data_IF_235969328600
#
_entry.id   IF_235969328600
#
_cell.length_a   1.000
_cell.length_b   1.000
_cell.length_c   1.000
_cell.angle_alpha   90.00
_cell.angle_beta   90.00
_cell.angle_gamma   90.00
#
_symmetry.space_group_name_H-M   'P 1'
#
loop_
_entity.id
_entity.type
_entity.pdbx_description
1 polymer ?
#
# COMPACT_ATOMS: atom_id res chain seq x y z
N UNK A 1 -19.44 9.23 5.62
CA UNK A 1 -18.61 10.04 5.43
C UNK A 1 -17.82 10.19 4.24
N UNK A 2 -17.67 10.93 4.38
CA UNK A 2 -16.53 11.58 2.76
C UNK A 2 -15.54 10.54 2.32
N UNK A 3 -15.37 10.27 1.61
CA UNK A 3 -13.85 8.70 1.46
C UNK A 3 -12.62 9.63 1.63
N UNK A 4 -12.68 10.67 1.72
CA UNK A 4 -11.28 11.53 2.12
C UNK A 4 -11.24 11.13 3.44
N UNK A 5 -12.55 11.45 4.02
CA UNK A 5 -12.45 11.44 5.47
C UNK A 5 -11.99 10.03 6.33
N UNK A 6 -12.35 8.99 5.54
CA UNK A 6 -12.19 7.52 5.72
C UNK A 6 -10.47 7.55 5.43
N UNK A 7 -10.06 7.65 4.63
CA UNK A 7 -8.55 7.29 4.25
C UNK A 7 -7.79 8.49 5.33
N UNK A 8 -8.31 9.75 5.45
CA UNK A 8 -7.31 10.16 6.54
C UNK A 8 -7.52 9.78 7.83
N UNK A 9 -8.66 9.53 8.53
CA UNK A 9 -9.18 8.18 9.58
C UNK A 9 -8.24 7.21 9.81
N UNK A 10 -8.37 6.58 8.38
CA UNK A 10 -7.28 5.30 8.53
C UNK A 10 -6.01 5.31 8.75
N UNK A 11 -5.29 6.54 8.48
CA UNK A 11 -3.55 6.70 8.91
C UNK A 11 -3.52 7.48 10.19
N UNK A 12 -4.56 8.23 10.65
CA UNK A 12 -4.59 8.42 12.05
C UNK A 12 -4.48 7.00 12.85
N UNK A 13 -5.94 6.11 12.84
CA UNK A 13 -5.73 5.28 13.59
C UNK A 13 -4.56 3.99 13.55
N UNK A 14 -3.55 4.21 12.14
CA UNK A 14 -2.54 3.43 12.08
C UNK A 14 -1.57 4.04 13.00
N UNK A 15 -1.07 5.18 13.17
CA UNK A 15 -0.21 5.66 14.29
C UNK A 15 -0.94 5.29 15.58
N UNK A 16 -2.03 5.26 15.86
CA UNK A 16 -2.23 4.75 17.49
C UNK A 16 -2.41 3.38 17.49
N UNK A 17 -1.98 2.98 16.08
CA UNK A 17 -2.07 1.44 16.23
C UNK A 17 -0.17 1.09 16.93
N UNK A 18 0.31 1.77 15.74
CA UNK A 18 2.01 1.94 15.88
C UNK A 18 2.87 1.97 17.37
N UNK A 19 1.75 2.78 17.89
CA UNK A 19 2.19 3.52 19.69
C UNK A 19 1.64 2.51 20.46
N UNK A 20 0.45 1.64 20.09
CA UNK A 20 -0.04 0.68 21.18
C UNK A 20 0.80 -0.67 20.95
N UNK A 21 1.24 -0.92 19.93
CA UNK A 21 1.84 -2.17 19.79
C UNK A 21 3.52 -1.78 19.65
N UNK A 22 3.81 -0.44 20.86
CA UNK A 22 5.29 -0.20 20.64
C UNK A 22 6.68 0.01 19.80
N UNK A 23 6.02 0.29 17.97
CA UNK A 23 6.88 0.01 17.39
C UNK A 23 7.56 1.89 17.26
N UNK A 24 6.27 2.56 17.84
CA UNK A 24 6.33 4.34 17.74
C UNK A 24 6.42 4.49 19.37
N UNK A 25 7.50 5.52 19.93
CA UNK A 25 7.69 5.96 21.18
C UNK A 25 6.37 7.18 21.00
N UNK A 26 5.74 7.65 22.14
CA UNK A 26 4.56 8.45 22.36
C UNK A 26 4.86 10.02 21.95
N UNK A 27 6.19 10.35 22.00
CA UNK A 27 6.38 11.45 21.64
C UNK A 27 6.71 11.50 20.15
N UNK A 28 7.07 10.65 18.99
CA UNK A 28 6.58 10.56 17.38
C UNK A 28 4.94 9.89 17.43
N UNK A 29 4.49 9.31 18.42
CA UNK A 29 2.87 9.47 18.08
C UNK A 29 2.51 10.66 17.73
N UNK A 30 2.73 11.47 18.83
CA UNK A 30 2.04 12.98 18.96
C UNK A 30 2.61 13.66 17.61
N UNK A 31 3.66 13.64 17.21
CA UNK A 31 4.99 14.37 16.49
C UNK A 31 4.22 14.29 15.20
N UNK A 32 3.98 13.06 14.90
CA UNK A 32 3.11 12.39 13.54
C UNK A 32 1.57 12.70 13.56
N UNK A 33 0.56 12.65 14.68
CA UNK A 33 -0.76 13.38 14.90
C UNK A 33 -0.64 15.01 14.51
N UNK A 34 0.68 15.53 14.88
CA UNK A 34 0.82 17.21 14.57
C UNK A 34 0.57 17.41 13.20
N UNK A 35 1.66 16.47 12.65
CA UNK A 35 1.87 16.61 11.53
C UNK A 35 0.16 15.93 10.55
N UNK A 36 -0.29 15.26 10.46
CA UNK A 36 -1.24 15.00 9.85
C UNK A 36 -2.29 15.98 9.97
N UNK A 37 -2.92 16.18 11.49
CA UNK A 37 -3.81 17.39 12.27
C UNK A 37 -3.11 18.59 11.35
N UNK A 38 -2.11 19.17 10.76
CA UNK A 38 -1.86 20.47 10.23
C UNK A 38 -1.82 21.28 11.27
N UNK A 39 -0.96 20.86 12.39
CA UNK A 39 -0.87 21.82 13.81
C UNK A 39 -1.10 21.13 14.67
N UNK A 40 -1.46 21.72 16.21
CA UNK A 40 -1.81 21.73 17.10
C UNK A 40 -2.93 21.53 17.34
N UNK A 41 -3.36 22.29 17.00
CA UNK A 41 -5.03 22.43 17.32
C UNK A 41 -6.01 21.47 16.57
N UNK A 42 -5.70 20.98 15.14
CA UNK A 42 -6.10 19.53 14.52
C UNK A 42 -5.36 18.34 15.05
N UNK A 43 -4.19 18.25 15.78
CA UNK A 43 -3.99 17.29 16.36
C UNK A 43 -4.78 16.96 17.64
N UNK A 44 -5.18 18.02 18.40
CA UNK A 44 -6.05 17.53 19.43
C UNK A 44 -7.56 17.37 18.91
N UNK A 45 -7.89 17.49 17.85
CA UNK A 45 -9.11 17.17 17.58
C UNK A 45 -9.21 15.24 16.98
N UNK A 46 -7.99 15.16 16.55
CA UNK A 46 -7.19 13.90 16.04
C UNK A 46 -7.38 12.95 17.23
N UNK A 47 -6.75 13.33 18.37
CA UNK A 47 -6.56 12.81 19.36
C UNK A 47 -7.80 11.97 19.98
N UNK A 48 -8.74 13.40 20.25
CA UNK A 48 -10.25 13.02 20.58
C UNK A 48 -11.07 12.15 19.89
N UNK A 49 -10.86 12.56 18.68
CA UNK A 49 -11.57 10.85 17.57
C UNK A 49 -11.08 9.63 18.18
N UNK A 50 -9.63 9.48 18.54
CA UNK A 50 -8.90 8.26 18.49
C UNK A 50 -9.33 8.04 20.18
N UNK A 51 -10.25 8.38 20.88
CA UNK A 51 -10.53 8.51 22.53
C UNK A 51 -8.69 8.64 23.04
N UNK A 52 -7.99 9.35 22.67
CA UNK A 52 -7.08 9.40 23.17
C UNK A 52 -6.82 10.73 24.31
N UNK A 53 -7.34 11.26 25.44
CA UNK A 53 -6.87 12.15 26.42
C UNK A 53 -5.85 12.38 27.28
N UNK A 54 -5.98 13.54 27.89
CA UNK A 54 -4.60 14.05 28.50
C UNK A 54 -3.95 14.69 28.01
N UNK A 55 -4.07 14.74 26.98
CA UNK A 55 -2.75 15.56 25.84
C UNK A 55 -3.05 16.85 25.95
N UNK A 56 -1.45 17.61 26.30
CA UNK A 56 -1.35 19.25 26.13
C UNK A 56 -1.28 19.64 25.17
N UNK A 57 -1.84 20.81 24.71
CA UNK A 57 -1.20 21.41 23.63
C UNK A 57 0.34 22.23 24.07
N UNK A 58 0.82 21.96 24.87
CA UNK A 58 2.45 22.62 25.44
C UNK A 58 3.09 20.79 25.01
N UNK A 59 2.61 20.10 25.34
CA UNK A 59 3.16 18.25 24.63
C UNK A 59 3.01 18.25 23.44
N UNK A 60 1.92 19.05 22.85
CA UNK A 60 1.60 18.72 21.91
C UNK A 60 2.97 20.02 20.44
N UNK A 61 3.13 20.97 21.36
CA UNK A 61 4.36 21.70 20.82
C UNK A 61 5.48 21.34 20.92
N UNK A 62 5.71 20.56 21.90
CA UNK A 62 7.18 20.13 22.36
C UNK A 62 7.26 19.01 21.08
N UNK A 63 6.29 18.09 20.82
CA UNK A 63 6.20 16.56 19.91
C UNK A 63 6.65 17.44 18.47
N UNK A 64 5.79 18.19 18.17
CA UNK A 64 6.03 18.72 16.68
C UNK A 64 7.31 19.86 16.49
N UNK A 65 8.35 19.89 17.09
CA UNK A 65 9.65 20.45 17.43
C UNK A 65 10.74 19.36 16.99
N UNK A 66 10.26 18.04 17.71
CA UNK A 66 10.84 16.74 17.95
C UNK A 66 11.27 16.46 16.84
N UNK A 67 12.77 16.02 16.38
CA UNK A 67 13.41 15.03 15.70
C UNK A 67 12.38 13.57 15.58
N UNK A 68 12.52 13.37 14.44
CA UNK A 68 11.82 11.96 14.24
C UNK A 68 12.70 10.49 14.67
N UNK A 69 11.73 9.97 15.27
CA UNK A 69 11.78 8.49 15.78
C UNK A 69 13.25 7.89 14.56
N UNK A 70 14.24 7.26 14.70
CA UNK A 70 15.36 6.81 13.86
C UNK A 70 13.72 5.65 13.29
N UNK A 71 13.74 5.26 11.85
CA UNK A 71 14.01 4.25 11.60
C UNK A 71 14.32 2.86 12.00
N UNK A 72 13.59 1.96 11.95
CA UNK A 72 13.97 0.42 11.86
C UNK A 72 14.93 0.30 11.17
N UNK A 73 15.92 -0.76 11.49
CA UNK A 73 17.25 -1.04 10.69
C UNK A 73 16.49 -1.53 9.29
N UNK A 74 16.98 -1.18 8.25
CA UNK A 74 16.82 -1.74 7.28
C UNK A 74 17.29 -3.09 7.05
N UNK A 75 16.46 -4.06 6.66
CA UNK A 75 16.99 -5.74 6.18
C UNK A 75 17.47 -5.30 5.00
N UNK A 76 18.30 -6.40 4.82
CA UNK A 76 18.40 -6.85 3.28
C UNK A 76 17.58 -6.64 2.43
N UNK A 77 17.37 -6.27 1.08
CA UNK A 77 16.52 -7.03 0.19
C UNK A 77 16.51 -8.39 -0.06
N UNK A 78 15.15 -8.60 -0.24
CA UNK A 78 15.52 -10.54 -0.73
C UNK A 78 15.76 -10.49 -1.86
N UNK A 79 15.85 -10.10 -2.89
CA UNK A 79 16.32 -9.39 -4.44
C UNK A 79 16.92 -8.63 -4.60
N UNK A 80 18.45 -8.78 -5.28
CA UNK A 80 19.44 -7.53 -5.35
C UNK A 80 18.93 -6.72 -6.49
N UNK A 81 19.19 -5.66 -6.71
CA UNK A 81 18.86 -4.36 -7.78
C UNK A 81 19.34 -5.18 -8.71
N UNK A 82 20.59 -5.56 -8.81
CA UNK A 82 21.67 -5.86 -9.73
C UNK A 82 21.58 -7.77 -9.68
N UNK A 83 20.63 -8.04 -9.43
CA UNK A 83 20.35 -9.72 -9.13
C UNK A 83 20.44 -9.95 -11.50
N UNK A 84 21.18 -10.79 -11.91
CA UNK A 84 21.51 -10.57 -13.36
C UNK A 84 20.51 -11.51 -13.94
N UNK A 85 19.27 -12.11 -13.28
CA UNK A 85 18.13 -12.53 -13.65
C UNK A 85 17.04 -11.24 -14.22
N UNK A 86 17.21 -10.30 -13.74
CA UNK A 86 16.25 -8.99 -13.49
C UNK A 86 17.06 -8.51 -14.12
N UNK A 87 15.91 -7.23 -14.44
CA UNK A 87 16.41 -5.79 -14.94
C UNK A 87 15.92 -4.74 -14.13
N UNK A 88 16.03 -3.62 -13.47
CA UNK A 88 15.45 -2.81 -12.44
C UNK A 88 15.80 -1.39 -12.79
N UNK A 89 14.66 -0.89 -12.62
CA UNK A 89 15.16 0.98 -12.92
C UNK A 89 14.01 1.59 -12.07
N UNK A 90 14.64 3.18 -11.69
CA UNK A 90 13.78 4.09 -11.81
C UNK A 90 13.18 4.64 -13.14
N UNK A 91 11.97 4.71 -13.84
CA UNK A 91 11.35 5.20 -14.86
C UNK A 91 10.82 6.69 -14.29
N UNK A 92 10.49 7.48 -15.58
CA UNK A 92 9.81 8.89 -15.14
C UNK A 92 8.54 9.16 -16.28
N UNK A 93 7.58 9.35 -16.03
CA UNK A 93 6.43 9.86 -17.32
C UNK A 93 5.59 10.77 -16.85
N UNK A 94 4.99 11.78 -17.78
CA UNK A 94 4.04 13.00 -17.64
C UNK A 94 2.73 12.23 -17.92
N UNK A 95 2.04 12.73 -16.97
CA UNK A 95 0.47 12.20 -16.94
C UNK A 95 -0.31 13.41 -15.60
N UNK A 96 -1.13 13.78 -16.49
CA UNK A 96 -2.23 14.47 -15.15
C UNK A 96 -1.61 15.81 -14.73
N UNK A 97 -0.98 16.65 -15.56
CA UNK A 97 0.11 17.76 -15.51
C UNK A 97 1.45 17.93 -14.43
N UNK A 98 1.73 16.82 -13.70
CA UNK A 98 3.27 16.46 -13.39
C UNK A 98 4.21 15.37 -13.73
N UNK A 99 5.27 15.48 -13.26
CA UNK A 99 6.13 14.09 -13.37
C UNK A 99 5.30 13.02 -12.62
N UNK A 100 5.51 11.88 -12.95
CA UNK A 100 5.42 10.89 -12.07
C UNK A 100 6.84 9.66 -12.28
N UNK A 101 7.20 9.24 -10.90
CA UNK A 101 8.40 8.83 -10.52
C UNK A 101 7.83 7.25 -10.65
N UNK A 102 7.88 6.15 -10.65
CA UNK A 102 8.16 4.56 -10.16
C UNK A 102 9.29 3.85 -10.65
N UNK A 103 9.21 2.72 -10.12
CA UNK A 103 9.90 1.78 -9.87
C UNK A 103 9.71 0.67 -11.07
N UNK A 104 10.24 0.26 -12.23
CA UNK A 104 9.81 -0.91 -12.98
C UNK A 104 11.28 -1.62 -12.75
N UNK A 105 10.59 -3.09 -12.56
CA UNK A 105 11.13 -4.24 -12.50
C UNK A 105 10.64 -5.48 -13.61
N UNK A 106 11.61 -5.84 -14.15
CA UNK A 106 11.37 -7.31 -15.34
C UNK A 106 12.36 -8.06 -15.27
N UNK A 107 11.88 -9.62 -15.98
CA UNK A 107 12.86 -10.47 -16.29
C UNK A 107 13.83 -10.21 -17.17
N UNK A 108 15.05 -10.40 -16.83
CA UNK A 108 16.47 -10.36 -17.75
C UNK A 108 15.95 -10.92 -19.27
N UNK A 109 16.52 -10.24 -20.17
CA UNK A 109 16.40 -11.16 -22.15
C UNK A 109 15.30 -10.60 -22.72
N UNK A 110 14.08 -9.36 -21.60
CA UNK A 110 12.80 -8.99 -22.49
C UNK A 110 11.84 -9.83 -23.03
N UNK A 111 11.08 -10.79 -21.76
CA UNK A 111 10.07 -11.72 -22.54
C UNK A 111 9.12 -11.16 -22.43
N UNK A 112 7.98 -11.49 -23.19
CA UNK A 112 6.42 -10.97 -23.05
C UNK A 112 6.47 -11.87 -21.78
N UNK A 113 5.37 -11.12 -20.93
CA UNK A 113 5.42 -11.24 -19.92
C UNK A 113 4.29 -10.39 -19.07
N UNK A 114 2.83 -11.21 -18.17
CA UNK A 114 2.17 -10.22 -18.08
C UNK A 114 2.52 -9.13 -17.19
N UNK A 115 1.55 -8.13 -16.85
CA UNK A 115 2.06 -6.87 -16.01
C UNK A 115 1.51 -6.78 -14.60
N UNK A 116 2.43 -6.27 -13.91
CA UNK A 116 1.63 -5.78 -12.44
C UNK A 116 1.95 -4.77 -11.94
N UNK A 117 0.79 -4.57 -11.23
CA UNK A 117 1.30 -2.64 -10.92
C UNK A 117 1.43 -3.17 -8.99
N UNK A 118 2.46 -2.37 -8.67
CA UNK A 118 2.81 -2.96 -7.17
C UNK A 118 2.36 -1.46 -6.16
N UNK A 119 1.18 -1.70 -5.11
CA UNK A 119 1.08 -0.22 -4.62
C UNK A 119 1.58 -0.58 -3.16
N UNK A 120 2.58 0.59 -2.87
CA UNK A 120 3.08 1.11 -1.58
C UNK A 120 2.27 1.00 -0.65
N UNK A 121 3.11 0.77 0.94
CA UNK A 121 2.15 1.52 1.54
C UNK A 121 1.85 3.07 2.11
N UNK A 122 1.59 3.29 2.66
CA UNK A 122 1.57 4.97 3.91
C UNK A 122 3.10 5.44 3.88
N UNK A 123 4.01 4.89 3.26
CA UNK A 123 5.24 5.42 3.62
C UNK A 123 5.86 5.80 2.42
N UNK A 124 5.17 5.63 1.32
CA UNK A 124 5.73 5.84 -0.16
C UNK A 124 6.43 4.80 -0.52
N UNK A 125 7.32 4.79 -1.80
CA UNK A 125 8.04 4.17 -2.64
C UNK A 125 9.31 3.57 -1.90
N UNK A 126 9.10 3.14 -0.59
CA UNK A 126 10.15 2.43 0.03
C UNK A 126 11.46 1.32 -0.51
N UNK A 127 12.00 0.97 0.11
CA UNK A 127 13.23 -0.11 -0.60
C UNK A 127 12.29 -1.99 -0.67
N UNK A 128 11.76 -1.67 0.47
CA UNK A 128 10.60 -3.22 0.71
C UNK A 128 9.34 -3.16 -0.63
N UNK A 129 9.05 -2.12 -1.12
CA UNK A 129 8.37 -2.09 -2.13
C UNK A 129 9.13 -2.56 -3.27
N UNK A 130 10.12 -1.31 -3.73
CA UNK A 130 10.82 -2.15 -4.53
C UNK A 130 11.26 -3.52 -4.80
N UNK A 131 11.86 -3.70 -3.52
CA UNK A 131 11.98 -5.41 -3.03
C UNK A 131 11.00 -6.24 -3.87
N UNK A 132 9.42 -6.58 -3.46
CA UNK A 132 8.67 -6.28 -3.80
C UNK A 132 8.39 -6.73 -5.53
N UNK A 133 8.30 -5.64 -6.48
CA UNK A 133 8.36 -5.58 -7.62
C UNK A 133 9.52 -6.55 -8.14
N UNK A 134 11.01 -6.49 -7.44
CA UNK A 134 11.98 -7.39 -7.74
C UNK A 134 11.68 -8.99 -7.64
N UNK A 135 10.48 -9.20 -7.06
CA UNK A 135 10.26 -10.27 -6.65
C UNK A 135 9.53 -11.18 -7.32
N UNK A 136 8.39 -9.92 -8.02
CA UNK A 136 7.36 -9.97 -9.17
C UNK A 136 8.15 -10.50 -10.81
N UNK A 137 9.79 -9.76 -10.34
CA UNK A 137 10.37 -9.75 -11.98
C UNK A 137 11.35 -11.22 -11.69
N UNK A 138 11.79 -11.38 -10.84
CA UNK A 138 12.36 -13.26 -10.51
C UNK A 138 11.03 -14.17 -10.98
N UNK A 139 9.78 -13.64 -10.47
CA UNK A 139 8.80 -14.88 -10.60
C UNK A 139 8.34 -14.92 -12.49
N UNK A 140 8.54 -13.72 -13.04
CA UNK A 140 8.65 -13.58 -14.27
C UNK A 140 7.14 -12.66 -14.78
N UNK A 141 7.03 -11.68 -13.82
CA UNK A 141 6.47 -10.29 -14.35
C UNK A 141 6.93 -9.57 -14.41
N UNK A 142 6.44 -8.28 -15.12
CA UNK A 142 6.75 -7.06 -15.24
C UNK A 142 6.07 -6.60 -14.29
N UNK A 143 6.43 -5.53 -13.38
CA UNK A 143 6.21 -4.87 -12.40
C UNK A 143 6.64 -3.35 -12.47
N UNK A 144 5.38 -2.68 -12.05
CA UNK A 144 5.41 -1.22 -12.19
C UNK A 144 5.10 -0.81 -10.63
N UNK A 145 5.80 0.01 -9.77
CA UNK A 145 5.66 0.52 -8.61
C UNK A 145 5.76 1.74 -8.62
N UNK A 146 4.40 2.32 -8.85
CA UNK A 146 4.02 3.71 -8.81
C UNK A 146 4.54 4.75 -7.28
N UNK A 147 5.26 5.64 -7.70
CA UNK A 147 5.41 6.62 -6.29
C UNK A 147 4.42 7.32 -6.41
N UNK A 148 3.60 7.37 -5.15
CA UNK A 148 1.77 8.30 -5.23
C UNK A 148 2.60 9.15 -4.85
N UNK A 149 3.81 9.61 -4.31
CA UNK A 149 4.02 10.96 -3.40
C UNK A 149 5.25 12.22 -4.59
N UNK A 150 4.96 11.56 -5.96
CA UNK A 150 5.71 12.07 -7.14
C UNK A 150 5.42 13.60 -7.03
N UNK A 151 4.07 14.17 -6.54
CA UNK A 151 4.26 15.37 -7.19
C UNK A 151 4.81 16.28 -6.24
N UNK A 152 5.47 16.29 -5.29
CA UNK A 152 5.96 17.12 -3.89
C UNK A 152 7.41 16.34 -4.07
N UNK A 153 7.52 15.58 -5.06
CA UNK A 153 9.19 15.67 -5.13
C UNK A 153 9.51 14.10 -5.39
N UNK A 154 8.75 13.03 -5.01
CA UNK A 154 8.74 11.86 -4.64
C UNK A 154 9.62 11.16 -3.47
N UNK A 155 9.39 9.91 -3.00
CA UNK A 155 9.53 9.36 -1.82
C UNK A 155 11.07 9.56 -1.57
N UNK A 156 12.17 9.96 -2.34
CA UNK A 156 13.24 9.49 -1.83
C UNK A 156 14.15 10.92 -1.29
N UNK A 157 13.02 12.01 -1.54
CA UNK A 157 13.20 13.55 -0.90
C UNK A 157 12.95 13.83 0.45
N UNK A 158 12.38 13.00 0.85
CA UNK A 158 11.53 12.64 2.16
C UNK A 158 12.69 11.79 3.37
N UNK A 159 13.16 12.36 4.28
CA UNK A 159 13.96 11.80 5.09
C UNK A 159 12.80 11.30 6.81
N UNK A 160 11.69 11.84 7.11
CA UNK A 160 10.77 11.90 7.75
C UNK A 160 9.56 11.01 6.97
N UNK A 161 9.26 9.69 7.30
CA UNK A 161 8.31 9.16 6.36
C UNK A 161 6.47 10.00 6.72
N UNK A 162 6.78 10.43 7.80
CA UNK A 162 5.60 11.09 8.73
C UNK A 162 4.82 12.04 7.62
N UNK A 163 5.81 12.49 7.28
CA UNK A 163 5.29 13.57 6.00
C UNK A 163 4.54 13.27 4.45
N UNK A 164 5.43 11.78 4.58
CA UNK A 164 4.90 11.55 3.33
C UNK A 164 3.15 10.70 3.59
N UNK A 165 3.23 10.17 5.00
CA UNK A 165 1.70 9.38 5.50
C UNK A 165 1.49 11.07 5.50
N UNK A 166 1.02 11.89 6.36
CA UNK A 166 0.37 12.76 6.22
C UNK A 166 -0.05 13.30 4.27
N UNK A 167 0.56 13.29 3.46
CA UNK A 167 0.39 13.90 2.64
C UNK A 167 -0.56 12.83 1.74
N UNK A 168 0.11 11.61 1.86
CA UNK A 168 -1.20 10.65 1.12
C UNK A 168 -2.72 10.38 2.12
N UNK A 169 -2.01 10.91 3.44
CA UNK A 169 -3.74 10.70 3.97
C UNK A 169 -5.09 11.62 3.92
N UNK A 170 -4.18 13.52 3.19
CA UNK A 170 -4.59 14.61 2.97
C UNK A 170 -5.31 14.33 1.30
N UNK A 171 -4.20 13.71 0.83
CA UNK A 171 -4.79 13.65 -0.93
C UNK A 171 -5.42 12.47 -1.39
N UNK A 172 -7.01 13.60 -2.17
CA UNK A 172 -8.44 13.00 -2.65
C UNK A 172 -8.13 11.52 -2.73
N UNK A 173 -8.46 10.36 -2.25
CA UNK A 173 -8.68 9.17 -2.69
C UNK A 173 -8.62 8.45 -4.08
N UNK A 174 -9.78 9.59 -4.58
CA UNK A 174 -9.98 9.62 -6.58
C UNK A 174 -8.89 10.13 -7.58
N UNK A 175 -7.61 10.83 -6.90
CA UNK A 175 -6.29 11.16 -6.90
C UNK A 175 -5.80 10.29 -7.01
N UNK A 176 -5.45 9.44 -6.08
CA UNK A 176 -4.81 8.45 -5.90
C UNK A 176 -5.09 6.93 -6.90
N UNK A 177 -6.31 6.84 -7.31
CA UNK A 177 -6.82 6.13 -8.36
C UNK A 177 -6.72 6.05 -9.33
N UNK A 178 -6.88 7.81 -9.85
CA UNK A 178 -6.77 8.10 -11.05
C UNK A 178 -4.73 7.91 -11.26
N UNK A 179 -3.81 8.30 -10.13
CA UNK A 179 -2.83 8.17 -10.60
C UNK A 179 -2.52 6.96 -11.07
N UNK A 180 -2.99 5.90 -9.88
CA UNK A 180 -2.80 4.20 -10.45
C UNK A 180 -3.19 3.74 -11.90
N UNK A 181 -4.54 4.50 -12.46
CA UNK A 181 -4.78 4.40 -13.77
C UNK A 181 -3.66 4.75 -14.79
N UNK A 182 -3.06 6.18 -14.65
CA UNK A 182 -2.14 6.26 -15.42
C UNK A 182 -1.11 5.37 -15.39
N UNK A 183 -0.56 4.60 -14.21
CA UNK A 183 0.55 3.51 -14.21
C UNK A 183 0.03 2.59 -14.71
N UNK A 184 -1.10 2.03 -14.72
CA UNK A 184 -1.25 1.09 -15.27
C UNK A 184 -1.48 1.37 -16.92
N UNK A 185 -1.76 2.01 -17.36
CA UNK A 185 -1.65 2.88 -18.72
C UNK A 185 0.07 2.66 -18.78
N UNK A 186 0.46 2.86 -18.21
CA UNK A 186 2.02 2.61 -18.59
C UNK A 186 2.97 1.42 -18.62
N UNK A 187 2.33 0.73 -17.83
CA UNK A 187 2.59 -0.79 -17.39
C UNK A 187 2.29 -1.09 -19.19
N UNK A 188 0.72 -0.87 -18.90
CA UNK A 188 0.44 -1.77 -20.55
C UNK A 188 0.73 -1.15 -21.39
N UNK A 189 1.75 -0.28 -21.54
CA UNK A 189 2.03 0.31 -22.85
C UNK A 189 3.99 0.41 -22.68
N UNK A 190 4.09 -0.77 -21.33
CA UNK A 190 5.93 -1.19 -21.75
C UNK A 190 5.81 -2.14 -22.89
N UNK A 191 7.11 -2.27 -22.93
CA UNK A 191 7.53 -3.30 -24.05
C UNK A 191 7.75 -4.23 -23.29
N UNK A 192 7.43 -5.65 -24.21
CA UNK A 192 7.03 -6.58 -23.32
C UNK A 192 5.84 -7.36 -22.43
N UNK A 193 5.25 -6.34 -22.05
CA UNK A 193 3.93 -6.63 -21.30
C UNK A 193 3.04 -6.66 -22.36
N UNK A 194 2.35 -7.97 -21.82
CA UNK A 194 0.42 -8.39 -22.43
C UNK A 194 -0.56 -7.87 -21.89
N UNK A 195 -0.90 -6.66 -22.49
CA UNK A 195 -1.47 -5.64 -22.77
C UNK A 195 -2.73 -6.37 -21.84
N UNK A 196 -3.10 -7.25 -22.14
CA UNK A 196 -4.30 -8.39 -21.81
C UNK A 196 -4.28 -8.89 -20.21
N UNK A 197 -3.08 -9.01 -19.83
CA UNK A 197 -2.93 -9.72 -18.62
C UNK A 197 -2.22 -8.73 -17.66
N UNK A 198 -3.30 -7.98 -16.89
CA UNK A 198 -2.60 -6.66 -15.81
C UNK A 198 -3.12 -7.61 -14.64
N UNK A 199 -2.52 -7.15 -13.55
CA UNK A 199 -2.52 -7.18 -11.99
C UNK A 199 -2.40 -6.29 -11.59
N UNK A 200 -2.48 -6.38 -10.34
CA UNK A 200 -2.43 -5.21 -9.13
C UNK A 200 -1.91 -5.80 -7.66
N UNK A 201 -1.33 -5.74 -7.27
CA UNK A 201 -0.74 -5.87 -5.37
C UNK A 201 -0.23 -4.58 -5.13
N UNK A 202 -1.23 -4.93 -3.29
CA UNK A 202 -0.34 -3.94 -2.85
C UNK A 202 -1.11 -3.66 -1.22
N UNK A 203 -0.33 -2.95 -0.43
CA UNK A 203 -0.08 -3.54 1.19
C UNK A 203 -0.47 -2.41 2.00
N UNK A 204 -1.51 -2.90 3.13
CA UNK A 204 -1.50 -1.73 3.88
C UNK A 204 -2.44 -0.39 3.05
N UNK A 205 -2.25 1.18 3.37
CA UNK A 205 -2.87 1.73 2.58
C UNK A 205 -2.79 1.08 1.20
N UNK A 206 -1.99 0.70 0.29
CA UNK A 206 -1.61 0.19 -1.44
C UNK A 206 -3.10 -1.13 -1.20
N UNK A 207 -2.88 -1.95 -0.23
CA UNK A 207 -4.37 -3.08 -0.13
C UNK A 207 -5.59 -2.44 -0.11
N UNK A 208 -5.91 -1.18 0.63
CA UNK A 208 -7.11 -0.28 0.94
C UNK A 208 -7.18 0.00 -1.27
N UNK A 209 -6.14 0.92 -1.65
CA UNK A 209 -5.98 1.01 -3.03
C UNK A 209 -6.14 -0.17 -4.24
N UNK A 210 -6.06 -1.08 -3.34
CA UNK A 210 -5.73 -2.10 -5.05
C UNK A 210 -7.38 -2.50 -4.86
N UNK A 211 -7.92 -2.73 -3.31
CA UNK A 211 -9.48 -3.02 -3.38
C UNK A 211 -10.28 -1.54 -4.53
N UNK A 212 -9.60 -0.83 -4.22
CA UNK A 212 -10.25 0.24 -4.88
C UNK A 212 -9.90 0.39 -6.16
N UNK A 213 -9.06 0.68 -6.88
CA UNK A 213 -8.72 0.17 -7.88
C UNK A 213 -9.14 -0.72 -8.96
N UNK A 214 -9.39 -2.30 -8.31
CA UNK A 214 -10.57 -3.43 -8.78
C UNK A 214 -11.47 -2.46 -9.15
N UNK A 215 -12.21 -1.74 -8.19
CA UNK A 215 -13.60 -1.38 -8.15
C UNK A 215 -13.64 -0.19 -9.45
N UNK A 216 -12.80 0.64 -10.26
CA UNK A 216 -12.47 1.60 -11.22
C UNK A 216 -11.70 0.71 -12.25
N UNK A 217 -10.85 -0.38 -12.35
CA UNK A 217 -9.70 -0.58 -13.75
C UNK A 217 -11.08 -1.90 -14.09
N UNK A 218 -11.55 -2.12 -15.33
CA UNK A 218 -12.19 -3.63 -15.63
C UNK A 218 -11.34 -4.03 -16.54
N UNK A 219 -10.20 -4.04 -16.65
CA UNK A 219 -9.11 -4.30 -17.65
C UNK A 219 -8.12 -5.23 -16.60
N UNK A 220 -8.37 -4.99 -15.20
CA UNK A 220 -7.68 -5.78 -14.44
C UNK A 220 -8.06 -6.85 -14.30
N UNK A 221 -7.48 -8.21 -14.36
CA UNK A 221 -7.19 -9.42 -14.12
C UNK A 221 -7.31 -10.48 -13.30
N UNK A 222 -6.69 -9.66 -12.38
CA UNK A 222 -6.37 -10.02 -10.61
C UNK A 222 -5.80 -9.35 -10.00
N UNK A 223 -6.25 -9.09 -9.01
CA UNK A 223 -5.70 -8.10 -7.79
C UNK A 223 -5.66 -8.95 -6.45
N UNK A 224 -4.44 -8.61 -5.87
CA UNK A 224 -4.18 -9.13 -4.37
C UNK A 224 -4.03 -8.02 -3.43
N UNK A 225 -5.23 -7.51 -2.50
CA UNK A 225 -5.06 -6.71 -1.75
C UNK A 225 -4.33 -7.33 -0.48
N UNK A 226 -3.19 -7.02 0.26
CA UNK A 226 -2.97 -7.41 1.33
C UNK A 226 -2.66 -6.41 2.44
N UNK A 227 -3.99 -6.94 3.54
CA UNK A 227 -4.32 -6.18 4.56
C UNK A 227 -4.35 -4.49 4.69
N UNK A 228 -5.59 -4.50 3.36
CA UNK A 228 -5.52 -3.36 2.92
C UNK A 228 -7.66 -3.29 3.75
N UNK A 229 -7.66 -1.94 4.05
CA UNK A 229 -9.38 -1.94 3.87
C UNK A 229 -10.15 -1.77 2.90
N UNK A 230 -11.27 -2.16 2.87
CA UNK A 230 -12.08 -2.75 2.00
C UNK A 230 -13.16 -1.22 1.43
N UNK A 231 -13.27 -1.56 0.02
CA UNK A 231 -13.22 -0.58 -0.82
C UNK A 231 -15.02 0.36 -0.75
N UNK A 232 -15.48 1.11 -1.20
CA UNK A 232 -17.01 1.45 -1.10
C UNK A 232 -17.54 0.05 -1.67
N UNK A 233 -18.59 -0.02 -0.58
CA UNK A 233 -19.16 -1.58 -1.13
C UNK A 233 -19.98 -1.81 -2.35
N UNK A 234 -20.70 -0.12 -2.71
CA UNK A 234 -21.85 -0.14 -3.75
C UNK A 234 -20.97 0.04 -4.72
N UNK A 235 -19.71 -0.34 -4.78
CA UNK A 235 -19.07 0.15 -5.91
C UNK A 235 -18.30 -1.88 -6.13
N UNK A 236 -18.15 -2.59 -5.08
CA UNK A 236 -17.61 -4.14 -5.59
C UNK A 236 -18.93 -4.90 -6.96
N UNK A 237 -19.99 -4.37 -6.72
CA UNK A 237 -20.55 -4.99 -8.20
C UNK A 237 -19.28 -4.48 -9.71
N UNK A 238 -18.68 -3.63 -9.57
CA UNK A 238 -17.53 -3.31 -10.95
C UNK A 238 -16.80 -4.00 -10.50
N UNK A 239 -16.47 -4.76 -10.09
CA UNK A 239 -14.88 -5.44 -10.07
C UNK A 239 -15.17 -6.65 -10.93
N UNK A 240 -13.94 -6.71 -12.15
CA UNK A 240 -13.77 -7.66 -13.13
C UNK A 240 -13.04 -8.45 -13.32
N UNK A 241 -11.89 -8.17 -12.25
CA UNK A 241 -10.78 -8.94 -11.29
C UNK A 241 -10.81 -10.03 -10.78
N UNK A 242 -10.21 -11.41 -10.75
CA UNK A 242 -10.18 -12.29 -9.46
C UNK A 242 -9.34 -11.62 -8.86
N UNK A 243 -9.92 -11.79 -7.29
CA UNK A 243 -9.79 -11.14 -5.69
C UNK A 243 -8.73 -12.26 -4.99
N UNK A 244 -7.40 -11.80 -4.54
CA UNK A 244 -7.05 -12.66 -3.14
C UNK A 244 -7.03 -11.58 -2.60
N UNK A 245 -7.77 -11.55 -1.58
CA UNK A 245 -7.53 -10.97 -0.20
C UNK A 245 -6.80 -11.87 1.45
N UNK A 246 -5.73 -10.97 1.42
CA UNK A 246 -4.74 -11.54 2.65
C UNK A 246 -4.55 -10.70 3.60
N UNK A 247 -4.73 -11.02 4.86
CA UNK A 247 -5.00 -10.64 6.29
C UNK A 247 -4.32 -10.74 7.04
N UNK A 248 -4.11 -10.45 8.70
CA UNK A 248 -3.45 -10.79 9.50
C UNK A 248 -4.82 -11.28 10.46
N UNK A 249 -4.80 -12.29 11.26
CA UNK A 249 -5.54 -12.53 12.41
C UNK A 249 -5.39 -11.46 13.82
N UNK A 250 -4.98 -10.93 13.73
CA UNK A 250 -4.76 -9.97 15.00
C UNK A 250 -5.09 -8.41 14.35
N UNK A 251 -5.13 -8.29 12.84
CA UNK A 251 -5.63 -7.35 12.81
C UNK A 251 -7.13 -6.58 12.99
N UNK A 252 -7.24 -6.95 13.82
CA UNK A 252 -9.22 -6.71 14.46
C UNK A 252 -9.56 -5.40 13.27
N UNK A 253 -8.80 -4.11 13.42
CA UNK A 253 -9.38 -2.83 12.73
C UNK A 253 -9.77 -3.29 11.20
N UNK A 254 -8.49 -3.49 10.32
CA UNK A 254 -9.17 -4.13 9.24
C UNK A 254 -10.03 -5.13 9.28
N UNK A 255 -9.82 -5.94 9.71
CA UNK A 255 -10.52 -7.65 9.67
C UNK A 255 -12.28 -7.38 9.68
N UNK A 256 -12.63 -6.23 10.61
CA UNK A 256 -14.13 -5.87 11.16
C UNK A 256 -15.15 -5.59 9.83
N UNK A 257 -14.26 -5.13 8.05
CA UNK A 257 -14.85 -5.11 7.39
C UNK A 257 -14.91 -5.93 6.44
N UNK A 258 -14.22 -7.55 6.74
CA UNK A 258 -14.51 -8.28 5.80
C UNK A 258 -15.94 -9.15 5.89
N UNK A 259 -16.53 -9.18 6.66
CA UNK A 259 -17.99 -10.05 7.13
C UNK A 259 -18.67 -9.47 5.83
N UNK A 260 -18.70 -8.07 5.93
CA UNK A 260 -19.33 -6.89 5.16
C UNK A 260 -19.32 -7.17 3.45
N UNK A 261 -17.43 -6.90 3.52
CA UNK A 261 -16.73 -7.01 2.15
C UNK A 261 -17.18 -8.20 1.62
N UNK A 262 -17.56 -8.97 2.21
CA UNK A 262 -17.47 -10.88 1.31
C UNK A 262 -18.74 -11.33 0.84
N UNK A 263 -19.91 -10.90 1.47
CA UNK A 263 -20.91 -10.52 1.28
C UNK A 263 -21.18 -9.73 0.13
N UNK A 264 -20.70 -8.99 0.06
CA UNK A 264 -20.92 -7.79 -1.12
C UNK A 264 -20.12 -8.28 -2.53
N UNK A 265 -19.06 -9.34 -2.18
CA UNK A 265 -18.29 -10.25 -3.37
C UNK A 265 -18.76 -11.50 -3.84
N UNK A 266 -19.61 -11.97 -2.69
CA UNK A 266 -20.65 -13.53 -3.41
C UNK A 266 -21.96 -12.61 -3.72
N UNK A 267 -22.24 -11.76 -3.54
CA UNK A 267 -23.84 -10.98 -4.34
C UNK A 267 -23.51 -10.73 -5.50
N UNK A 268 -21.95 -9.95 -5.57
CA UNK A 268 -21.69 -9.35 -7.11
C UNK A 268 -21.18 -10.39 -8.05
N UNK A 269 -20.78 -12.04 -7.31
CA UNK A 269 -20.59 -12.94 -8.30
C UNK A 269 -18.83 -12.72 -8.54
N UNK A 270 -18.34 -12.10 -7.99
CA UNK A 270 -17.17 -11.68 -8.01
C UNK A 270 -16.30 -13.19 -7.23
N UNK A 271 -15.34 -13.59 -8.31
CA UNK A 271 -14.36 -14.39 -8.10
C UNK A 271 -13.31 -14.39 -6.73
N UNK A 272 -13.37 -14.85 -6.05
CA UNK A 272 -12.66 -14.46 -4.56
C UNK A 272 -12.36 -15.03 -4.02
N UNK A 273 -11.18 -15.29 -3.16
CA UNK A 273 -10.47 -16.17 -2.10
C UNK A 273 -10.32 -14.82 -1.14
N UNK A 274 -10.60 -15.03 0.50
CA UNK A 274 -10.01 -14.52 1.51
C UNK A 274 -8.99 -15.26 2.26
N UNK A 275 -7.64 -14.93 2.66
CA UNK A 275 -6.99 -15.49 3.39
C UNK A 275 -6.59 -14.61 4.57
N UNK A 276 -7.00 -14.81 6.03
CA UNK A 276 -6.53 -14.98 6.98
C UNK A 276 -5.85 -15.88 7.95
N UNK A 277 -4.49 -14.93 8.27
CA UNK A 277 -3.60 -15.69 8.78
C UNK A 277 -3.66 -15.22 10.47
N UNK A 278 -3.87 -16.44 11.14
CA UNK A 278 -3.76 -16.44 12.93
C UNK A 278 -2.19 -15.67 13.47
N UNK A 279 -2.52 -15.07 13.99
CA UNK A 279 -1.34 -14.54 14.71
C UNK A 279 -0.33 -13.93 14.31
N UNK A 280 -0.35 -13.29 12.95
CA UNK A 280 0.03 -12.45 12.50
C UNK A 280 -0.94 -11.13 12.39
N UNK A 281 -0.09 -10.09 12.84
CA UNK A 281 -0.13 -8.51 12.77
C UNK A 281 -0.44 -7.84 11.29
N UNK A 282 -1.04 -6.73 11.15
CA UNK A 282 -0.58 -5.91 10.12
C UNK A 282 0.93 -5.43 9.77
N UNK A 283 0.88 -5.42 8.15
CA UNK A 283 1.99 -5.37 7.91
C UNK A 283 2.60 -6.56 8.35
N UNK A 284 2.13 -7.78 8.27
CA UNK A 284 3.43 -9.06 8.03
C UNK A 284 4.25 -9.80 7.46
N UNK A 285 3.84 -8.78 5.98
CA UNK A 285 4.69 -9.24 5.23
C UNK A 285 6.05 -8.68 4.88
N UNK A 286 5.98 -7.02 5.11
CA UNK A 286 6.83 -6.47 5.19
C UNK A 286 8.15 -6.96 6.07
N UNK A 287 9.25 -7.06 5.47
CA UNK A 287 10.52 -7.90 5.87
C UNK A 287 11.35 -6.69 7.03
N UNK A 288 11.01 -5.58 6.77
CA UNK A 288 11.60 -4.54 7.34
C UNK A 288 11.19 -4.35 8.67
N UNK A 289 9.82 -4.71 8.68
CA UNK A 289 8.90 -4.11 10.02
C UNK A 289 9.50 -4.72 11.40
N UNK A 290 8.59 -4.63 12.10
CA UNK A 290 8.60 -4.99 13.55
C UNK A 290 7.69 -6.56 13.37
N UNK A 291 6.42 -6.33 12.69
CA UNK A 291 5.43 -7.40 12.69
C UNK A 291 5.78 -8.11 11.72
N UNK A 292 6.60 -8.14 11.24
CA UNK A 292 7.57 -9.54 9.50
C UNK A 292 6.88 -10.96 11.13
N UNK A 293 6.23 -11.33 9.75
CA UNK A 293 5.84 -13.22 10.12
C UNK A 293 6.23 -13.84 8.91
N UNK A 294 7.51 -14.66 9.31
CA UNK A 294 8.62 -15.24 8.01
C UNK A 294 7.36 -15.78 7.37
N UNK A 295 6.19 -16.68 8.25
CA UNK A 295 5.66 -18.19 7.91
C UNK A 295 4.80 -17.97 6.92
N UNK A 296 3.71 -16.71 7.68
CA UNK A 296 2.70 -15.99 7.27
C UNK A 296 3.04 -15.46 5.90
N UNK A 297 4.08 -14.74 5.51
CA UNK A 297 4.66 -13.80 4.92
C UNK A 297 5.07 -14.88 3.01
N UNK A 298 5.81 -15.80 3.73
CA UNK A 298 6.04 -16.86 2.70
C UNK A 298 4.88 -17.25 2.31
N UNK A 299 4.16 -17.87 2.98
CA UNK A 299 2.56 -18.47 2.69
C UNK A 299 1.66 -17.56 1.58
N UNK A 300 1.64 -16.23 1.68
CA UNK A 300 1.39 -15.52 1.50
C UNK A 300 1.73 -15.09 0.11
N UNK A 301 3.07 -14.96 0.02
CA UNK A 301 3.55 -14.54 -1.78
C UNK A 301 3.44 -15.42 -2.24
N UNK A 302 3.50 -17.12 -1.96
CA UNK A 302 3.25 -18.42 -2.38
C UNK A 302 2.08 -18.20 -3.61
N UNK A 303 0.98 -17.69 -2.51
CA UNK A 303 -0.57 -17.96 -2.76
C UNK A 303 -0.77 -16.93 -3.75
N UNK A 304 -0.23 -15.52 -3.42
CA UNK A 304 -0.24 -14.32 -4.56
C UNK A 304 0.79 -14.72 -5.75
N UNK A 305 1.62 -15.41 -6.25
CA UNK A 305 2.37 -15.65 -7.23
C UNK A 305 1.16 -17.26 -8.06
N UNK A 306 0.53 -17.83 -6.96
CA UNK A 306 -0.42 -19.08 -7.60
C UNK A 306 -1.79 -18.49 -8.34
N UNK A 307 -2.33 -16.93 -7.53
CA UNK A 307 -3.42 -16.47 -8.20
C UNK A 307 -3.18 -15.44 -9.40
N UNK A 308 -1.63 -15.12 -9.27
CA UNK A 308 -1.34 -14.31 -10.89
C UNK A 308 -1.21 -15.70 -11.61
N UNK A 309 -1.11 -16.33 -11.58
CA UNK A 309 -0.61 -17.70 -12.64
C UNK A 309 -1.72 -18.13 -13.10
N UNK A 310 -2.74 -18.27 -12.19
CA UNK A 310 -4.03 -18.49 -12.71
C UNK A 310 -4.54 -17.92 -13.57
N UNK A 311 -4.85 -16.04 -13.22
CA UNK A 311 -5.09 -15.38 -13.53
C UNK A 311 -4.68 -14.00 -15.10
N UNK A 312 -3.40 -14.59 -14.49
CA UNK A 312 -2.36 -13.77 -15.62
C UNK A 312 -1.71 -14.76 -16.95
N UNK A 313 -1.93 -15.76 -16.90
CA UNK A 313 -1.12 -16.98 -17.55
C UNK A 313 -1.76 -16.48 -19.24
#
# INVERSE_FOLDING_TARGET
MSDRQDLFRYVAEEFAEDYREGEIDRREFLRRTVLLGGGVPGARMLLTSLGVTGVSAAELAQAQQANPQAPAPESKPLVDPNDPAIQAQEIRYTARGFEHIAYLARPAGNPSAPGVVVIHENRGLQPYIQDVARRLAKAGYIALAPDLVSKIGGTAKFTDTAQISSYLAQTPPEEHIANLQEALKVLKSTPGVRADRLGAVGFCFGGGLTWRLATEAPELKAAVPFYGPAPDLDKVPNIKAAVLGIYGGNDTRINAGIPALEEALKKAGVKYQIKIYEGANHAFHNNTGANYNPAAAEDAWRLTLEWFRTYLA
#
